data_IF_294388457029
#
_entry.id   IF_294388457029
#
_cell.length_a   1.000
_cell.length_b   1.000
_cell.length_c   1.000
_cell.angle_alpha   90.00
_cell.angle_beta   90.00
_cell.angle_gamma   90.00
#
_symmetry.space_group_name_H-M   'P 1'
#
loop_
_entity.id
_entity.type
_entity.pdbx_description
1 polymer ?
#
# COMPACT_ATOMS: atom_id res chain seq x y z
N UNK A 1 11.10 -8.11 1.63
CA UNK A 1 10.75 -7.88 0.56
C UNK A 1 9.64 -8.70 -0.24
N UNK A 2 8.90 -8.70 -0.70
CA UNK A 2 7.72 -10.30 -1.05
C UNK A 2 7.68 -10.11 -2.34
N UNK A 3 7.72 -10.28 -3.20
CA UNK A 3 7.72 -10.70 -4.61
C UNK A 3 7.78 -11.86 -4.96
N UNK A 4 6.31 -12.25 -5.01
CA UNK A 4 6.26 -13.77 -5.54
C UNK A 4 6.33 -14.27 -6.85
N UNK A 5 6.97 -15.33 -6.48
CA UNK A 5 7.78 -16.05 -8.25
C UNK A 5 6.38 -16.98 -9.51
N UNK A 6 5.64 -17.46 -8.59
CA UNK A 6 4.73 -18.06 -9.64
C UNK A 6 3.35 -16.79 -9.09
N UNK A 7 2.64 -17.23 -10.40
CA UNK A 7 0.97 -16.48 -10.00
C UNK A 7 0.55 -17.39 -11.15
N UNK A 8 -0.99 -17.36 -10.69
CA UNK A 8 -2.34 -18.48 -10.83
C UNK A 8 -3.09 -17.23 -11.11
N UNK A 9 -4.21 -17.94 -12.18
CA UNK A 9 -5.85 -17.30 -12.12
C UNK A 9 -6.46 -18.61 -12.12
N UNK A 10 -7.46 -18.65 -11.44
CA UNK A 10 -8.54 -19.77 -11.32
C UNK A 10 -10.23 -19.41 -11.13
N UNK A 11 -10.58 -19.82 -11.93
CA UNK A 11 -12.05 -19.35 -11.94
C UNK A 11 -12.71 -20.48 -11.40
N UNK A 12 -14.00 -20.39 -10.44
CA UNK A 12 -15.00 -21.08 -9.64
C UNK A 12 -16.42 -20.82 -10.35
N UNK A 13 -16.94 -21.92 -10.82
CA UNK A 13 -18.06 -21.78 -11.07
C UNK A 13 -19.46 -22.43 -10.27
N UNK A 14 -20.60 -21.94 -10.19
CA UNK A 14 -21.57 -22.62 -9.31
C UNK A 14 -22.96 -21.94 -9.99
N UNK A 15 -24.26 -22.86 -9.79
CA UNK A 15 -25.33 -22.08 -10.03
C UNK A 15 -25.94 -21.65 -9.29
N UNK A 16 -26.76 -20.30 -8.94
CA UNK A 16 -27.70 -20.17 -8.16
C UNK A 16 -28.85 -20.25 -8.25
N UNK A 17 -29.49 -20.12 -6.35
CA UNK A 17 -30.80 -20.54 -6.53
C UNK A 17 -31.88 -20.04 -7.25
N UNK A 18 -31.67 -19.82 -8.54
CA UNK A 18 -32.45 -19.20 -9.86
C UNK A 18 -32.06 -19.49 -10.90
N UNK A 19 -31.43 -21.07 -10.77
CA UNK A 19 -30.66 -21.46 -12.18
C UNK A 19 -29.41 -21.03 -12.85
N UNK A 20 -28.78 -19.88 -12.70
CA UNK A 20 -28.29 -18.44 -13.52
C UNK A 20 -26.78 -19.44 -13.13
N UNK A 21 -26.20 -19.55 -14.24
CA UNK A 21 -24.85 -20.41 -13.86
C UNK A 21 -23.91 -18.64 -13.87
N UNK A 22 -23.07 -18.36 -12.53
CA UNK A 22 -22.30 -17.52 -11.72
C UNK A 22 -21.01 -18.08 -11.80
N UNK A 23 -19.88 -17.44 -11.67
CA UNK A 23 -18.40 -17.47 -12.06
C UNK A 23 -17.51 -16.49 -11.39
N UNK A 24 -16.83 -16.77 -10.38
CA UNK A 24 -15.99 -15.27 -10.21
C UNK A 24 -14.35 -16.20 -10.11
N UNK A 25 -13.92 -15.03 -10.91
CA UNK A 25 -12.42 -15.82 -11.12
C UNK A 25 -11.21 -14.53 -10.07
N UNK A 26 -10.62 -15.62 -9.44
CA UNK A 26 -9.44 -14.60 -8.73
C UNK A 26 -8.13 -14.76 -9.06
N UNK A 27 -7.03 -13.77 -9.35
CA UNK A 27 -5.02 -14.00 -9.06
C UNK A 27 -5.27 -14.23 -7.59
N UNK A 28 -4.23 -14.94 -7.52
CA UNK A 28 -3.06 -15.92 -6.39
C UNK A 28 -1.59 -15.87 -7.23
N UNK A 29 -0.75 -16.06 -6.20
CA UNK A 29 0.50 -15.80 -6.11
C UNK A 29 0.83 -17.14 -4.67
N UNK A 30 2.46 -17.69 -5.11
CA UNK A 30 3.05 -18.55 -4.35
C UNK A 30 4.52 -18.40 -4.63
N UNK A 31 5.64 -18.81 -3.37
CA UNK A 31 7.02 -18.76 -3.32
C UNK A 31 7.20 -20.12 -3.67
N UNK A 32 6.11 -20.95 -3.81
CA UNK A 32 6.62 -22.81 -3.91
C UNK A 32 6.42 -23.08 -5.31
N UNK A 33 4.96 -22.52 -6.35
CA UNK A 33 5.24 -23.56 -7.21
C UNK A 33 3.93 -22.98 -7.95
N UNK A 34 3.80 -22.61 -9.12
CA UNK A 34 2.38 -22.73 -10.05
C UNK A 34 1.14 -23.00 -9.84
N UNK A 35 1.28 -24.52 -9.36
CA UNK A 35 0.60 -25.14 -8.70
C UNK A 35 -0.30 -24.81 -7.57
N UNK A 36 0.76 -24.56 -6.47
CA UNK A 36 0.30 -23.78 -5.49
C UNK A 36 -0.29 -22.85 -5.34
N UNK A 37 0.15 -21.71 -6.34
CA UNK A 37 -0.68 -20.47 -6.83
C UNK A 37 -1.90 -20.74 -7.15
N UNK A 38 -2.19 -21.43 -8.18
CA UNK A 38 -3.42 -22.34 -8.52
C UNK A 38 -4.45 -22.86 -7.62
N UNK A 39 -3.85 -23.37 -6.75
CA UNK A 39 -4.91 -23.75 -5.77
C UNK A 39 -5.57 -22.88 -5.18
N UNK A 40 -4.37 -21.97 -4.66
CA UNK A 40 -4.66 -20.63 -3.73
C UNK A 40 -6.15 -19.50 -4.26
N UNK A 41 -5.74 -19.60 -5.70
CA UNK A 41 -6.45 -18.87 -6.47
C UNK A 41 -7.80 -19.59 -6.28
N UNK A 42 -8.21 -20.85 -7.18
CA UNK A 42 -8.96 -21.77 -7.02
C UNK A 42 -9.49 -21.58 -5.40
N UNK A 43 -9.10 -21.52 -4.44
CA UNK A 43 -9.83 -21.56 -3.06
C UNK A 43 -10.27 -20.06 -2.91
N UNK A 44 -9.60 -19.13 -3.26
CA UNK A 44 -10.12 -18.02 -2.90
C UNK A 44 -11.43 -17.47 -4.18
N UNK A 45 -11.31 -17.90 -5.57
CA UNK A 45 -12.34 -17.97 -6.38
C UNK A 45 -13.55 -18.62 -5.35
N UNK A 46 -13.61 -20.00 -5.43
CA UNK A 46 -14.39 -20.72 -4.36
C UNK A 46 -15.52 -19.89 -2.84
N UNK A 47 -13.98 -19.28 -2.19
CA UNK A 47 -14.65 -18.33 -0.77
C UNK A 47 -15.55 -17.29 -1.68
N UNK A 48 -14.78 -16.69 -2.30
CA UNK A 48 -15.53 -15.33 -3.26
C UNK A 48 -17.48 -15.54 -3.71
N UNK A 49 -17.26 -16.83 -4.29
CA UNK A 49 -18.31 -17.40 -4.88
C UNK A 49 -19.65 -17.60 -4.27
N UNK A 50 -19.00 -18.41 -2.83
CA UNK A 50 -20.08 -19.11 -2.12
C UNK A 50 -20.39 -17.75 -0.93
N UNK A 51 -20.01 -16.75 -0.79
CA UNK A 51 -20.06 -15.09 -0.02
C UNK A 51 -20.83 -14.72 -1.20
N UNK A 52 -20.87 -14.32 -2.29
CA UNK A 52 -21.76 -14.05 -3.45
C UNK A 52 -23.04 -14.63 -3.45
N UNK A 53 -23.18 -15.92 -3.25
CA UNK A 53 -24.16 -16.75 -3.22
C UNK A 53 -25.28 -16.77 -2.29
N UNK A 54 -24.60 -16.62 -1.25
CA UNK A 54 -25.05 -16.70 0.12
C UNK A 54 -25.44 -15.19 0.79
N UNK A 55 -25.05 -14.59 0.57
CA UNK A 55 -25.05 -13.14 1.42
C UNK A 55 -24.70 -11.79 0.15
N UNK A 56 -24.74 -12.54 -0.79
CA UNK A 56 -25.07 -11.29 -2.22
C UNK A 56 -24.07 -10.45 -1.86
N UNK A 57 -23.05 -10.43 -1.46
CA UNK A 57 -21.69 -9.92 -1.41
C UNK A 57 -20.71 -9.51 -2.89
N UNK A 58 -20.98 -8.31 -3.31
CA UNK A 58 -20.30 -8.27 -4.62
C UNK A 58 -18.89 -8.89 -4.18
N UNK A 59 -17.85 -9.05 -5.58
CA UNK A 59 -16.51 -9.35 -5.05
C UNK A 59 -15.97 -8.18 -5.47
N UNK A 60 -15.20 -7.89 -3.75
CA UNK A 60 -14.23 -7.29 -3.89
C UNK A 60 -13.74 -6.81 -4.58
N UNK A 61 -13.49 -5.56 -4.72
CA UNK A 61 -12.14 -4.71 -5.73
C UNK A 61 -10.76 -5.30 -4.96
N UNK A 62 -9.82 -5.77 -5.56
CA UNK A 62 -8.68 -6.07 -4.83
C UNK A 62 -8.05 -4.21 -4.23
N UNK A 63 -7.86 -4.08 -3.42
CA UNK A 63 -7.49 -2.65 -2.77
C UNK A 63 -5.64 -2.38 -3.19
N UNK A 64 -5.37 -1.67 -3.90
CA UNK A 64 -3.86 -1.42 -3.81
C UNK A 64 -3.14 -1.36 -2.18
N UNK A 65 -2.23 -2.69 -2.31
CA UNK A 65 -1.60 -2.70 -0.84
C UNK A 65 -1.88 -4.32 0.00
N UNK A 66 -3.17 -4.83 -0.52
CA UNK A 66 -3.76 -5.62 0.20
C UNK A 66 -3.23 -7.47 -0.48
N UNK A 67 -2.73 -7.23 -1.91
CA UNK A 67 -2.07 -8.66 -2.12
C UNK A 67 -1.42 -7.89 -3.00
N UNK A 68 0.13 -9.07 -3.24
CA UNK A 68 1.18 -8.52 -4.19
C UNK A 68 0.96 -7.46 -5.48
N UNK A 69 1.41 -6.97 -6.02
CA UNK A 69 1.43 -6.88 -7.04
C UNK A 69 1.85 -7.88 -8.20
N UNK A 70 0.91 -8.30 -9.55
CA UNK A 70 1.79 -8.97 -10.57
C UNK A 70 2.09 -8.05 -10.87
N UNK A 71 3.44 -7.80 -11.14
CA UNK A 71 4.64 -7.06 -11.83
C UNK A 71 5.44 -8.15 -12.42
N UNK A 72 6.07 -8.03 -13.55
CA UNK A 72 7.25 -8.98 -14.19
C UNK A 72 8.49 -8.10 -13.31
N UNK A 73 9.94 -9.19 -12.86
CA UNK A 73 10.83 -8.84 -12.62
C UNK A 73 11.61 -8.41 -14.00
N UNK A 74 11.62 -7.18 -13.77
CA UNK A 74 13.01 -6.90 -14.68
C UNK A 74 14.13 -7.06 -14.35
N UNK A 75 15.03 -7.14 -13.33
CA UNK A 75 15.93 -7.39 -12.53
C UNK A 75 16.45 -7.44 -11.41
N UNK A 76 17.28 -8.42 -10.42
CA UNK A 76 17.29 -8.94 -9.51
C UNK A 76 18.61 -8.53 -8.77
N UNK A 77 18.52 -7.72 -8.21
CA UNK A 77 20.35 -6.97 -7.70
C UNK A 77 20.76 -8.21 -5.77
N UNK A 78 21.47 -9.11 -6.41
CA UNK A 78 22.16 -9.44 -5.55
C UNK A 78 23.08 -8.78 -4.29
N UNK A 79 23.55 -9.33 -2.78
CA UNK A 79 24.78 -8.97 -2.41
C UNK A 79 26.03 -10.01 -2.84
N UNK A 80 27.09 -9.42 -1.99
CA UNK A 80 28.06 -10.49 -2.19
C UNK A 80 27.96 -12.26 -1.77
N UNK A 81 27.01 -12.56 -0.99
CA UNK A 81 26.72 -14.03 -0.67
C UNK A 81 25.35 -14.31 -1.93
N UNK A 82 25.19 -13.71 -2.70
CA UNK A 82 24.40 -13.77 -3.60
C UNK A 82 22.98 -13.62 -3.61
N UNK A 83 22.62 -13.37 -2.37
CA UNK A 83 21.24 -13.20 -2.41
C UNK A 83 20.56 -11.85 -2.55
N UNK A 84 19.33 -12.26 -2.81
CA UNK A 84 18.25 -10.92 -3.52
C UNK A 84 18.57 -10.03 -2.18
N UNK A 85 18.63 -8.50 -2.40
CA UNK A 85 18.47 -7.54 -1.71
C UNK A 85 17.43 -6.31 -2.12
N UNK A 86 17.21 -6.20 -3.32
CA UNK A 86 16.29 -5.57 -4.26
C UNK A 86 15.73 -6.17 -5.64
N UNK A 87 14.95 -5.92 -6.29
CA UNK A 87 14.38 -6.29 -7.69
C UNK A 87 13.98 -5.16 -8.40
N UNK A 88 14.15 -4.80 -9.80
CA UNK A 88 13.50 -3.90 -10.52
C UNK A 88 12.69 -4.67 -11.32
N UNK A 89 11.28 -4.32 -10.92
CA UNK A 89 9.81 -4.52 -11.75
C UNK A 89 9.37 -3.35 -12.80
N UNK A 90 8.30 -4.42 -13.56
CA UNK A 90 7.58 -3.23 -14.30
C UNK A 90 6.03 -3.33 -13.78
N UNK A 91 5.46 -2.29 -13.31
CA UNK A 91 4.04 -2.00 -13.67
C UNK A 91 3.28 -2.63 -14.75
N UNK A 92 1.69 -2.28 -14.95
CA UNK A 92 1.29 -2.23 -15.79
C UNK A 92 1.18 -0.99 -17.07
N UNK A 93 1.47 0.06 -16.15
CA UNK A 93 1.91 1.21 -16.92
C UNK A 93 3.79 1.23 -17.71
N UNK A 94 3.92 0.49 -17.71
CA UNK A 94 5.79 -0.09 -18.37
C UNK A 94 6.63 0.72 -17.58
N UNK A 95 6.34 1.52 -16.00
CA UNK A 95 7.43 2.20 -15.25
C UNK A 95 8.47 1.11 -14.59
N UNK A 96 9.37 1.24 -14.23
CA UNK A 96 10.08 0.84 -13.69
C UNK A 96 10.21 1.11 -12.25
N UNK A 97 10.03 0.04 -11.58
CA UNK A 97 9.89 0.10 -10.40
C UNK A 97 10.90 -0.53 -9.16
N UNK A 98 12.24 0.55 -8.40
CA UNK A 98 13.16 -0.01 -7.76
C UNK A 98 12.70 -1.00 -6.16
N UNK A 99 11.98 -2.14 -5.48
CA UNK A 99 11.75 -3.11 -4.84
C UNK A 99 12.71 -3.28 -4.09
N UNK A 100 13.38 -2.65 -2.91
CA UNK A 100 14.55 -3.16 -1.95
C UNK A 100 13.97 -3.36 -0.55
N UNK A 101 14.85 -3.93 0.25
CA UNK A 101 14.97 -4.50 1.89
C UNK A 101 15.60 -3.22 2.52
N UNK A 102 16.41 -2.28 2.00
CA UNK A 102 17.35 -1.29 2.59
C UNK A 102 17.08 -0.07 2.35
N UNK A 103 15.44 0.19 1.83
CA UNK A 103 14.65 1.67 2.43
C UNK A 103 13.76 1.30 3.11
N UNK A 104 13.47 2.32 4.35
CA UNK A 104 12.27 2.51 4.71
C UNK A 104 11.23 3.57 4.30
N UNK A 105 10.21 3.23 3.68
CA UNK A 105 8.67 4.68 3.74
C UNK A 105 8.26 4.76 4.90
N UNK A 106 8.16 5.56 5.25
CA UNK A 106 6.90 5.99 6.95
C UNK A 106 6.09 7.07 6.51
N UNK A 107 4.82 6.85 6.29
CA UNK A 107 3.69 7.74 6.08
C UNK A 107 3.04 8.36 7.29
N UNK A 108 3.37 9.88 7.97
CA UNK A 108 3.10 9.76 9.17
C UNK A 108 1.72 11.30 8.98
N UNK A 109 0.54 10.64 8.83
CA UNK A 109 -1.03 11.37 8.60
C UNK A 109 -0.85 12.66 9.34
N UNK A 110 -1.36 13.80 9.47
CA UNK A 110 -1.99 14.36 10.23
C UNK A 110 -3.42 14.15 10.79
N UNK A 111 -3.82 14.60 11.93
CA UNK A 111 -4.96 14.71 12.00
C UNK A 111 -6.21 15.56 11.67
N UNK A 112 -7.01 14.95 10.87
CA UNK A 112 -8.03 15.51 10.39
C UNK A 112 -8.16 17.00 11.27
N UNK A 113 -7.99 17.94 9.90
CA UNK A 113 -8.92 19.27 10.70
C UNK A 113 -10.28 19.58 10.85
N UNK A 114 -11.10 19.98 11.63
CA UNK A 114 -12.11 20.05 11.93
C UNK A 114 -12.43 21.42 11.00
N UNK A 115 -13.76 21.62 10.15
CA UNK A 115 -14.56 23.13 9.77
C UNK A 115 -14.37 24.15 10.78
N UNK A 116 -14.66 23.54 11.89
CA UNK A 116 -14.48 24.61 12.95
C UNK A 116 -13.09 25.20 13.77
N UNK A 117 -12.02 24.40 12.91
CA UNK A 117 -10.58 24.73 13.36
C UNK A 117 -10.08 26.22 11.99
N UNK A 118 -10.41 25.37 10.89
CA UNK A 118 -10.23 26.55 10.03
C UNK A 118 -11.11 27.58 9.76
N UNK A 119 -12.59 28.07 10.20
CA UNK A 119 -12.89 29.29 10.72
C UNK A 119 -12.45 30.05 11.54
N UNK A 120 -12.15 29.59 12.67
CA UNK A 120 -11.32 30.26 14.00
C UNK A 120 -10.06 30.42 13.36
N UNK A 121 -9.30 29.83 12.52
CA UNK A 121 -7.99 30.34 11.92
C UNK A 121 -8.29 31.60 10.82
N UNK A 122 -9.10 31.34 9.92
CA UNK A 122 -9.72 32.52 9.15
C UNK A 122 -10.13 33.57 9.94
N UNK A 123 -10.60 33.89 11.19
CA UNK A 123 -10.88 35.00 12.49
C UNK A 123 -9.47 35.61 12.95
N UNK A 124 -8.57 34.71 13.33
CA UNK A 124 -7.16 34.75 13.34
C UNK A 124 -6.45 35.69 12.69
N UNK A 125 -6.39 34.79 11.72
CA UNK A 125 -5.85 35.95 10.40
C UNK A 125 -6.06 37.53 10.06
N UNK A 126 -7.33 37.52 10.46
CA UNK A 126 -7.51 38.92 10.02
C UNK A 126 -6.82 39.95 11.61
N UNK A 127 -6.93 39.44 12.19
CA UNK A 127 -5.92 40.20 13.47
C UNK A 127 -3.91 39.79 13.46
N UNK A 128 -3.84 38.77 12.71
CA UNK A 128 -2.91 38.33 13.10
C UNK A 128 -2.29 37.82 11.35
N UNK A 129 -1.55 38.42 10.97
CA UNK A 129 -1.56 37.93 9.32
C UNK A 129 -0.40 36.72 9.48
N UNK A 130 0.87 37.32 10.35
CA UNK A 130 1.44 36.12 10.34
C UNK A 130 1.08 34.67 10.97
N UNK A 131 -0.18 34.32 11.54
CA UNK A 131 -0.77 33.00 11.93
C UNK A 131 -0.31 31.84 10.85
N UNK A 132 0.59 31.13 11.65
CA UNK A 132 0.53 29.87 10.85
C UNK A 132 -0.82 28.71 10.75
N UNK A 133 -1.17 28.54 9.88
CA UNK A 133 -2.27 27.78 9.51
C UNK A 133 -2.68 26.25 10.24
N UNK A 134 -3.88 25.46 10.58
CA UNK A 134 -3.72 24.48 11.50
C UNK A 134 -2.65 23.28 10.84
N UNK A 135 -2.84 23.28 9.54
CA UNK A 135 -2.06 22.43 8.56
C UNK A 135 -0.42 22.95 9.08
N UNK A 136 -0.04 23.43 9.06
CA UNK A 136 1.12 23.97 9.23
C UNK A 136 2.20 23.75 10.39
N UNK A 137 0.91 24.27 11.14
CA UNK A 137 1.22 24.00 12.54
C UNK A 137 1.74 22.45 13.15
N UNK A 138 0.35 21.55 12.64
CA UNK A 138 0.70 20.06 12.35
C UNK A 138 2.15 19.96 11.83
N UNK A 139 2.08 20.20 10.54
CA UNK A 139 3.18 19.94 10.19
C UNK A 139 4.84 20.16 10.97
N UNK A 140 4.88 21.53 11.49
CA UNK A 140 6.00 21.87 12.09
C UNK A 140 6.06 21.11 13.35
N UNK A 141 5.26 20.82 14.03
CA UNK A 141 4.94 19.93 15.27
C UNK A 141 5.39 18.23 15.05
N UNK A 142 5.04 17.97 13.79
CA UNK A 142 5.62 16.63 13.64
C UNK A 142 6.97 16.36 13.29
N UNK A 143 7.49 17.50 12.25
CA UNK A 143 8.65 17.77 11.78
C UNK A 143 9.73 17.95 12.98
N UNK A 144 9.40 18.38 13.89
CA UNK A 144 10.13 18.62 15.38
C UNK A 144 10.47 17.66 16.05
N UNK A 145 9.07 16.62 16.28
CA UNK A 145 9.31 15.19 16.83
C UNK A 145 10.21 14.22 16.04
N UNK A 146 10.01 14.26 14.61
CA UNK A 146 10.93 13.42 13.70
C UNK A 146 12.53 13.95 13.75
N UNK A 147 12.58 15.43 14.05
CA UNK A 147 14.04 15.45 14.34
C UNK A 147 14.58 15.11 15.94
N UNK A 148 14.11 15.54 16.62
CA UNK A 148 14.08 14.83 17.60
C UNK A 148 14.41 13.42 18.21
N UNK A 149 13.57 12.45 17.33
CA UNK A 149 13.69 11.53 17.43
C UNK A 149 14.73 10.76 16.57
N UNK A 150 15.34 11.39 15.60
CA UNK A 150 16.53 11.31 15.40
C UNK A 150 17.94 11.80 15.50
N UNK A 151 17.68 12.87 16.18
CA UNK A 151 19.05 13.75 16.93
C UNK A 151 18.85 12.51 17.94
N UNK A 152 18.66 11.80 18.86
CA UNK A 152 18.41 10.83 19.76
C UNK A 152 19.39 9.48 19.45
N UNK A 153 19.81 8.79 18.11
CA UNK A 153 19.57 8.14 16.87
C UNK A 153 20.82 8.16 16.13
N UNK A 154 22.26 8.08 16.89
CA UNK A 154 23.79 7.96 16.28
C UNK A 154 23.57 6.75 14.99
N UNK A 155 23.22 7.05 13.87
CA UNK A 155 23.23 6.27 12.66
C UNK A 155 22.16 5.82 11.62
N UNK A 156 21.08 7.12 12.14
CA UNK A 156 20.28 7.27 11.31
C UNK A 156 20.47 8.32 10.71
N UNK A 157 20.31 8.04 9.48
CA UNK A 157 19.45 9.41 7.91
C UNK A 157 18.64 9.95 7.76
N UNK A 158 17.48 10.33 7.51
CA UNK A 158 16.59 10.35 7.32
C UNK A 158 15.76 11.82 6.28
N UNK A 159 15.38 11.65 5.53
CA UNK A 159 14.77 12.64 4.01
C UNK A 159 13.45 12.79 4.59
N UNK A 160 13.00 13.80 4.42
CA UNK A 160 11.39 14.16 5.27
C UNK A 160 10.94 14.84 3.31
N UNK A 161 9.92 14.56 3.75
CA UNK A 161 8.79 15.38 2.39
C UNK A 161 7.41 15.77 2.67
N UNK A 162 6.90 16.46 2.41
CA UNK A 162 5.53 16.59 2.45
C UNK A 162 4.03 15.99 1.73
N UNK A 163 3.59 15.76 1.79
CA UNK A 163 2.44 14.83 1.67
C UNK A 163 1.25 15.29 1.96
N UNK A 164 0.18 15.17 0.31
CA UNK A 164 -1.25 15.80 0.81
C UNK A 164 -1.49 15.27 2.11
N UNK A 165 -1.26 14.02 2.74
CA UNK A 165 -1.97 13.99 4.26
C UNK A 165 -1.04 14.21 5.40
N UNK A 166 0.29 14.56 5.07
CA UNK A 166 1.26 14.38 6.22
C UNK A 166 2.53 14.78 5.90
N UNK A 167 3.58 13.44 6.26
CA UNK A 167 5.05 13.92 6.35
C UNK A 167 5.14 12.58 5.72
N UNK A 168 6.11 12.50 4.79
CA UNK A 168 6.52 10.75 4.06
C UNK A 168 8.18 10.90 5.19
N UNK A 169 8.78 10.06 5.77
CA UNK A 169 10.19 9.81 5.93
C UNK A 169 10.97 8.80 4.97
N UNK A 170 11.67 9.13 4.53
CA UNK A 170 12.68 8.08 3.63
C UNK A 170 14.03 7.60 4.86
N UNK A 171 14.35 6.64 5.05
CA UNK A 171 14.90 6.00 5.84
C UNK A 171 16.39 5.10 4.92
#
# INVERSE_FOLDING_TARGET
MKIPAYWSKATATETDRKGKDCSITCWRSSGVSELDAHESALAAAKRALQRFLSDGEPPGRYHYGETPLREEVVHWLNDDEGKPFAAVTRNSYGSLILNTTRAMFIDVDFPLIRAGELLKHAFVRLFNKSALSPVDRHAQVMLERVKSFISARRGWSVRVYRTCAGLRCLV
#
